data_IF_130518834915
#
_entry.id   IF_130518834915
#
_cell.length_a   1.000
_cell.length_b   1.000
_cell.length_c   1.000
_cell.angle_alpha   90.00
_cell.angle_beta   90.00
_cell.angle_gamma   90.00
#
_symmetry.space_group_name_H-M   'P 1'
#
loop_
_entity.id
_entity.type
_entity.pdbx_description
1 polymer ?
#
# COMPACT_ATOMS: atom_id res chain seq x y z
N UNK A 1 9.94 -5.64 23.79
CA UNK A 1 11.05 -6.35 23.24
C UNK A 1 10.48 -6.64 22.14
N UNK A 2 10.84 -6.58 20.34
CA UNK A 2 10.39 -7.16 19.25
C UNK A 2 11.20 -8.50 19.31
N UNK A 3 10.42 -9.54 19.06
CA UNK A 3 11.03 -11.05 18.33
C UNK A 3 10.98 -10.90 17.12
N UNK A 4 12.45 -11.42 16.72
CA UNK A 4 12.46 -11.67 15.37
C UNK A 4 11.15 -12.44 14.78
N UNK A 5 10.89 -12.18 13.74
CA UNK A 5 9.78 -12.82 13.14
C UNK A 5 10.14 -13.43 11.79
N UNK A 6 12.10 -14.42 12.14
CA UNK A 6 11.93 -14.74 11.46
C UNK A 6 11.44 -16.09 10.78
N UNK A 7 10.47 -17.22 11.41
CA UNK A 7 9.62 -18.07 10.64
C UNK A 7 8.75 -17.59 10.59
N UNK A 8 8.31 -16.54 10.06
CA UNK A 8 7.63 -15.71 8.67
C UNK A 8 8.61 -14.80 7.84
N UNK A 9 9.10 -14.10 8.27
CA UNK A 9 9.69 -13.07 7.25
C UNK A 9 11.04 -14.15 6.28
N UNK A 10 11.74 -15.02 7.12
CA UNK A 10 12.52 -15.37 6.05
C UNK A 10 11.85 -16.51 4.65
N UNK A 11 10.42 -16.54 4.46
CA UNK A 11 9.61 -16.46 3.22
C UNK A 11 10.10 -15.41 2.30
N UNK A 12 10.75 -14.50 2.46
CA UNK A 12 10.68 -12.90 1.69
C UNK A 12 12.39 -13.20 1.55
N UNK A 13 13.13 -13.93 1.81
CA UNK A 13 14.75 -14.26 1.23
C UNK A 13 14.37 -14.47 0.10
N UNK A 14 13.69 -15.55 -0.78
CA UNK A 14 13.38 -15.96 -1.74
C UNK A 14 12.12 -14.97 -2.19
N UNK A 15 11.93 -15.18 -3.68
CA UNK A 15 11.42 -14.49 -4.84
C UNK A 15 9.72 -14.66 -3.79
N UNK A 16 9.00 -13.94 -3.67
CA UNK A 16 7.60 -14.19 -2.65
C UNK A 16 6.70 -12.64 -2.63
N UNK A 17 5.65 -12.50 -2.66
CA UNK A 17 4.71 -11.51 -2.20
C UNK A 17 4.06 -11.68 -0.88
N UNK A 18 4.48 -10.40 -0.36
CA UNK A 18 3.66 -10.61 0.64
C UNK A 18 2.77 -9.45 1.23
N UNK A 19 1.34 -9.61 1.80
CA UNK A 19 0.62 -8.49 2.29
C UNK A 19 0.97 -8.16 4.18
N UNK A 20 1.44 -6.90 4.07
CA UNK A 20 1.40 -6.58 4.82
C UNK A 20 -0.07 -5.59 6.16
N UNK A 21 -0.05 -6.31 7.27
CA UNK A 21 -1.24 -5.75 7.55
C UNK A 21 -1.22 -5.55 9.17
N UNK A 22 -1.71 -4.64 9.50
CA UNK A 22 -2.20 -4.04 11.03
C UNK A 22 -3.15 -4.55 11.58
N UNK A 23 -3.28 -5.44 13.06
CA UNK A 23 -4.00 -5.79 13.67
C UNK A 23 -4.92 -5.10 14.54
N UNK A 24 -4.10 -3.42 14.90
CA UNK A 24 -4.47 -2.46 15.92
C UNK A 24 -3.92 -1.27 14.81
N UNK A 25 -4.72 -1.21 13.57
CA UNK A 25 -4.66 -0.26 12.83
C UNK A 25 -4.90 1.39 13.52
N UNK A 26 -5.23 1.68 14.58
CA UNK A 26 -5.73 2.46 15.42
C UNK A 26 -4.66 3.38 16.12
N UNK A 27 -3.67 2.45 15.88
CA UNK A 27 -2.16 2.74 16.52
C UNK A 27 -1.58 3.70 15.69
N UNK A 28 -1.58 3.85 14.37
CA UNK A 28 -1.32 4.55 13.40
C UNK A 28 -1.86 5.19 13.08
N UNK A 29 -3.16 4.92 12.53
CA UNK A 29 -3.99 6.01 11.89
C UNK A 29 -5.43 5.88 13.10
N UNK A 30 -5.97 6.62 13.92
CA UNK A 30 -7.26 6.99 14.39
C UNK A 30 -8.49 6.98 13.71
N UNK A 31 -8.44 7.83 12.23
CA UNK A 31 -9.44 8.20 11.53
C UNK A 31 -9.84 7.21 10.75
N UNK A 32 -9.30 6.22 10.17
CA UNK A 32 -9.30 5.65 8.87
C UNK A 32 -8.61 4.57 9.09
N UNK A 33 -8.83 3.39 8.52
CA UNK A 33 -7.90 1.99 8.02
C UNK A 33 -6.86 2.41 6.74
N UNK A 34 -5.48 2.74 7.18
CA UNK A 34 -4.89 2.78 6.17
C UNK A 34 -3.43 2.00 6.22
N UNK A 35 -3.77 0.99 7.68
CA UNK A 35 -2.61 -0.04 7.76
C UNK A 35 -2.38 -1.24 6.97
N UNK A 36 -2.25 -1.25 5.85
CA UNK A 36 -1.77 -2.11 4.83
C UNK A 36 -1.23 -1.56 3.44
N UNK A 37 -0.31 -2.83 3.04
CA UNK A 37 0.39 -2.80 1.99
C UNK A 37 0.87 -3.60 1.87
N UNK A 38 1.73 -3.72 0.45
CA UNK A 38 2.32 -4.75 -0.20
C UNK A 38 3.35 -5.24 -0.19
N UNK A 39 4.60 -6.06 -0.07
CA UNK A 39 5.94 -6.24 0.04
C UNK A 39 6.33 -7.24 -1.32
N UNK A 40 7.39 -7.14 -1.63
CA UNK A 40 8.61 -8.41 -1.78
C UNK A 40 9.98 -8.35 -1.74
N UNK A 41 9.86 -8.02 -0.30
CA UNK A 41 10.90 -7.83 0.82
C UNK A 41 10.90 -7.59 2.33
N UNK A 42 11.57 -8.38 2.87
CA UNK A 42 12.18 -7.88 4.16
C UNK A 42 11.38 -6.24 4.89
N UNK A 43 10.55 -6.63 6.23
CA UNK A 43 10.33 -5.09 6.37
C UNK A 43 10.39 -5.08 8.21
N UNK A 44 10.73 -3.94 8.16
CA UNK A 44 11.12 -3.66 10.01
C UNK A 44 9.63 -3.77 10.59
N UNK A 45 9.54 -3.67 11.17
CA UNK A 45 8.20 -3.87 12.48
C UNK A 45 7.69 -2.20 12.67
N UNK A 46 8.08 -1.68 12.68
CA UNK A 46 7.70 -0.30 12.25
C UNK A 46 7.59 0.36 10.65
N UNK A 47 7.35 -0.68 10.12
CA UNK A 47 6.60 -0.26 8.93
C UNK A 47 5.53 1.15 8.67
N UNK A 48 4.57 0.63 9.49
CA UNK A 48 3.60 1.43 9.71
C UNK A 48 4.01 1.94 11.33
N UNK A 49 3.23 3.40 11.09
CA UNK A 49 3.51 4.31 12.79
C UNK A 49 3.01 3.51 14.12
N UNK A 50 3.88 3.28 14.74
CA UNK A 50 3.91 2.71 15.89
C UNK A 50 4.11 1.12 16.23
N UNK A 51 4.30 0.85 15.15
CA UNK A 51 4.60 -0.89 14.60
C UNK A 51 3.82 -2.02 15.00
N UNK A 52 4.22 -2.85 14.57
CA UNK A 52 3.45 -3.94 15.17
C UNK A 52 2.41 -5.06 13.90
N UNK A 53 2.65 -4.49 12.99
CA UNK A 53 2.49 -5.31 11.72
C UNK A 53 2.75 -6.74 11.42
N UNK A 54 1.84 -7.28 10.80
CA UNK A 54 1.83 -8.56 10.44
C UNK A 54 2.45 -9.05 9.07
N UNK A 55 3.03 -9.84 8.33
CA UNK A 55 3.57 -10.16 7.16
C UNK A 55 3.05 -11.27 7.43
N UNK A 56 2.29 -11.22 5.92
CA UNK A 56 1.37 -12.38 5.34
C UNK A 56 1.85 -12.55 4.02
N UNK A 57 2.99 -13.44 4.18
CA UNK A 57 3.46 -14.02 2.45
C UNK A 57 2.58 -15.34 2.13
N UNK A 58 2.76 -14.90 0.63
CA UNK A 58 1.75 -15.36 -0.18
C UNK A 58 1.93 -17.20 -0.44
N UNK A 59 3.26 -17.02 -0.40
CA UNK A 59 4.19 -18.90 -0.32
C UNK A 59 4.97 -18.94 0.87
N UNK A 60 4.82 -20.48 1.02
CA UNK A 60 5.45 -20.77 2.15
C UNK A 60 6.73 -21.68 1.71
N UNK A 61 7.73 -21.40 2.48
CA UNK A 61 9.50 -22.06 1.51
C UNK A 61 9.63 -22.87 2.62
N UNK A 62 10.14 -24.51 2.40
CA UNK A 62 10.51 -25.16 3.14
C UNK A 62 12.39 -25.11 3.21
N UNK A 63 12.78 -25.12 4.72
CA UNK A 63 14.20 -24.90 4.47
C UNK A 63 15.26 -25.81 4.40
N UNK A 64 14.55 -27.41 4.33
CA UNK A 64 15.55 -28.30 3.76
C UNK A 64 15.51 -28.72 2.42
N UNK A 65 14.51 -28.19 1.67
CA UNK A 65 14.57 -28.80 0.29
C UNK A 65 13.94 -27.72 -0.64
N UNK A 66 13.93 -26.39 -0.09
CA UNK A 66 13.36 -25.11 -0.61
C UNK A 66 11.68 -25.26 -1.60
N UNK A 67 11.29 -26.18 -1.41
CA UNK A 67 10.02 -27.01 -1.79
C UNK A 67 8.79 -25.27 -1.32
N UNK A 68 8.38 -24.69 -2.31
CA UNK A 68 7.14 -24.00 -2.55
C UNK A 68 5.94 -23.71 -2.50
N UNK A 69 5.33 -24.12 -1.21
CA UNK A 69 3.66 -23.75 -1.13
C UNK A 69 3.15 -23.01 -0.88
N UNK A 70 1.37 -23.04 -1.49
CA UNK A 70 0.84 -22.10 -1.42
C UNK A 70 0.22 -21.43 -0.09
N UNK A 71 0.20 -20.30 0.64
CA UNK A 71 0.00 -20.11 2.39
C UNK A 71 -1.65 -19.59 2.36
N UNK A 72 -2.21 -20.73 1.16
CA UNK A 72 -3.90 -20.35 1.54
C UNK A 72 -4.60 -21.99 2.33
N UNK A 73 -5.79 -21.36 3.01
CA UNK A 73 -6.44 -22.19 3.82
C UNK A 73 -7.06 -22.80 2.41
N UNK A 74 -7.11 -24.35 2.13
CA UNK A 74 -7.77 -25.09 1.65
C UNK A 74 -9.32 -25.14 1.73
N UNK A 75 -9.80 -25.07 3.24
CA UNK A 75 -11.10 -25.01 3.55
C UNK A 75 -12.13 -24.05 2.88
N UNK A 76 -10.65 -23.22 3.02
CA UNK A 76 -11.70 -21.44 2.47
C UNK A 76 -11.87 -21.39 1.50
N UNK A 77 -10.24 -21.71 0.50
CA UNK A 77 -10.80 -21.93 -0.77
C UNK A 77 -11.75 -22.83 -1.73
N UNK A 78 -11.73 -23.88 -0.62
CA UNK A 78 -12.91 -24.78 -1.33
C UNK A 78 -14.32 -24.01 -1.18
N UNK A 79 -14.44 -22.96 -0.38
CA UNK A 79 -16.06 -21.84 0.01
C UNK A 79 -16.11 -21.06 -1.08
N UNK A 80 -14.59 -20.32 -1.23
CA UNK A 80 -14.72 -19.59 -2.23
C UNK A 80 -14.61 -20.48 -3.71
N UNK A 81 -14.29 -21.45 -4.42
CA UNK A 81 -14.62 -22.11 -5.41
C UNK A 81 -16.28 -22.41 -5.64
N UNK A 82 -17.07 -22.75 -4.21
CA UNK A 82 -18.53 -23.07 -4.33
C UNK A 82 -19.40 -21.08 -4.35
N UNK A 83 -18.55 -20.95 -4.04
CA UNK A 83 -19.80 -19.31 -4.13
C UNK A 83 -18.91 -18.56 -5.65
N UNK A 84 -18.15 -19.13 -6.40
CA UNK A 84 -17.84 -18.56 -7.60
C UNK A 84 -18.53 -19.66 -8.60
N UNK A 85 -18.57 -20.24 -8.39
CA UNK A 85 -18.98 -21.56 -9.53
C UNK A 85 -17.44 -21.69 -10.45
N UNK A 86 -16.50 -21.75 -9.67
CA UNK A 86 -14.94 -22.19 -9.90
C UNK A 86 -14.02 -22.60 -9.60
N UNK A 87 -13.01 -23.11 -10.11
CA UNK A 87 -11.63 -24.03 -9.82
C UNK A 87 -10.91 -23.45 -9.85
N UNK A 88 -9.88 -23.47 -8.17
CA UNK A 88 -8.99 -23.12 -8.11
C UNK A 88 -7.63 -23.74 -8.70
N UNK A 89 -7.09 -22.86 -9.42
CA UNK A 89 -5.62 -23.18 -10.28
C UNK A 89 -6.05 -23.84 -11.46
N UNK A 90 -7.45 -23.84 -11.73
CA UNK A 90 -7.71 -24.03 -13.24
C UNK A 90 -8.57 -22.56 -13.71
N UNK A 91 -9.30 -22.05 -13.11
CA UNK A 91 -9.80 -20.98 -13.61
C UNK A 91 -9.82 -19.50 -12.88
N UNK A 92 -9.25 -19.60 -11.69
CA UNK A 92 -8.60 -18.61 -11.03
C UNK A 92 -7.28 -19.46 -9.77
N UNK A 93 -6.02 -18.43 -9.83
CA UNK A 93 -4.89 -18.72 -9.49
C UNK A 93 -4.88 -18.20 -8.11
N UNK A 94 -3.93 -18.20 -6.93
CA UNK A 94 -3.57 -17.52 -5.89
C UNK A 94 -3.19 -16.11 -6.03
N UNK A 95 -2.83 -15.58 -7.25
CA UNK A 95 -2.94 -14.25 -7.46
C UNK A 95 -3.66 -13.53 -7.53
N UNK A 96 -4.40 -14.06 -7.83
CA UNK A 96 -6.16 -13.37 -8.51
C UNK A 96 -6.64 -13.53 -7.17
N UNK A 97 -6.51 -14.13 -6.13
CA UNK A 97 -7.25 -13.97 -4.67
C UNK A 97 -6.62 -13.16 -4.09
N UNK A 98 -4.94 -13.19 -3.72
CA UNK A 98 -4.49 -12.22 -3.28
C UNK A 98 -4.76 -10.71 -3.89
N UNK A 99 -4.91 -10.71 -5.38
CA UNK A 99 -5.30 -9.43 -5.88
C UNK A 99 -7.11 -8.47 -5.23
N UNK A 100 -7.69 -9.61 -5.61
CA UNK A 100 -9.20 -9.51 -4.89
C UNK A 100 -9.08 -9.00 -3.36
N UNK A 101 -8.18 -9.90 -2.37
CA UNK A 101 -8.14 -9.53 -0.75
C UNK A 101 -7.76 -7.85 -0.78
N UNK A 102 -6.41 -7.96 -1.57
CA UNK A 102 -5.70 -6.08 -1.84
C UNK A 102 -6.81 -4.88 -2.10
N UNK A 103 -7.53 -5.76 -3.16
CA UNK A 103 -8.80 -4.55 -3.90
C UNK A 103 -9.65 -4.26 -2.85
N UNK A 104 -10.70 -5.22 -2.06
CA UNK A 104 -11.34 -5.51 -0.94
C UNK A 104 -10.63 -4.02 0.30
N UNK A 105 -9.40 -4.45 0.84
CA UNK A 105 -8.60 -3.65 1.90
C UNK A 105 -8.40 -2.17 1.50
N UNK A 106 -8.35 -2.34 0.11
CA UNK A 106 -8.35 -0.65 -0.39
C UNK A 106 -10.17 -0.20 -1.12
N UNK A 107 -10.52 -0.82 -0.75
CA UNK A 107 -12.29 -0.58 -0.82
C UNK A 107 -13.06 0.55 -0.25
N UNK A 108 -12.83 1.47 -0.56
CA UNK A 108 -13.49 2.79 0.51
C UNK A 108 -14.79 2.37 1.36
N UNK A 109 -15.99 2.11 0.61
CA UNK A 109 -17.16 1.50 1.16
C UNK A 109 -16.84 0.43 2.25
N UNK A 110 -15.78 -0.83 2.38
CA UNK A 110 -15.50 -1.61 2.88
C UNK A 110 -14.74 -1.25 4.43
N UNK A 111 -13.81 -0.46 3.94
CA UNK A 111 -13.30 0.38 5.29
C UNK A 111 -14.27 1.18 5.94
N UNK A 112 -14.71 1.69 5.38
CA UNK A 112 -15.59 3.05 6.07
C UNK A 112 -16.81 1.93 7.26
N UNK A 113 -17.31 0.80 6.18
CA UNK A 113 -18.49 0.06 7.07
C UNK A 113 -18.14 -0.94 7.74
N UNK A 114 -16.71 -0.98 7.72
CA UNK A 114 -16.10 -1.95 8.83
C UNK A 114 -15.22 -1.47 9.60
N UNK A 115 -15.05 0.73 9.58
CA UNK A 115 -14.20 1.15 10.65
C UNK A 115 -13.71 0.93 12.15
N UNK A 116 -15.05 0.65 12.92
CA UNK A 116 -14.98 0.12 14.34
C UNK A 116 -14.30 -1.49 14.42
N UNK A 117 -14.48 -2.38 13.56
CA UNK A 117 -14.02 -3.37 13.79
C UNK A 117 -12.44 -3.29 12.92
N UNK A 118 -11.85 -2.65 12.23
CA UNK A 118 -10.56 -2.62 11.55
C UNK A 118 -9.84 -1.83 12.29
N UNK A 119 -10.33 -1.05 12.75
CA UNK A 119 -9.21 -0.41 14.43
C UNK A 119 -8.52 -1.48 15.12
N UNK A 120 -9.15 -2.31 15.36
CA UNK A 120 -8.83 -3.11 16.65
C UNK A 120 -8.94 -4.99 16.36
N UNK A 121 -9.16 -5.32 14.92
CA UNK A 121 -9.13 -6.87 14.56
C UNK A 121 -7.80 -6.63 13.22
N UNK A 122 -7.75 -7.87 12.80
CA UNK A 122 -7.53 -8.14 11.35
C UNK A 122 -8.47 -8.03 10.50
N UNK A 123 -8.72 -7.32 8.95
CA UNK A 123 -9.69 -7.11 8.50
C UNK A 123 -10.02 -8.87 8.35
N UNK A 124 -11.18 -8.93 7.69
CA UNK A 124 -12.43 -10.31 7.20
C UNK A 124 -12.74 -9.72 5.91
N UNK A 125 -12.27 -10.67 5.16
CA UNK A 125 -12.58 -10.78 3.85
C UNK A 125 -13.87 -11.21 3.70
N UNK A 126 -14.63 -10.42 2.46
CA UNK A 126 -16.18 -10.72 2.18
C UNK A 126 -15.36 -11.98 1.41
N UNK A 127 -16.28 -13.23 0.93
CA UNK A 127 -16.34 -14.15 0.22
C UNK A 127 -16.35 -13.46 -1.52
N UNK A 128 -15.24 -13.69 -2.75
CA UNK A 128 -15.79 -13.11 -3.52
C UNK A 128 -16.99 -13.50 -4.48
N UNK A 129 -17.56 -12.59 -5.24
CA UNK A 129 -19.22 -13.04 -6.37
C UNK A 129 -18.83 -12.60 -7.40
N UNK A 130 -19.64 -11.89 -8.15
CA UNK A 130 -19.55 -11.56 -9.66
C UNK A 130 -18.44 -10.30 -9.99
N UNK A 131 -18.18 -9.79 -8.94
CA UNK A 131 -16.77 -8.97 -9.52
C UNK A 131 -15.53 -8.79 -9.07
N UNK A 132 -15.59 -10.52 -8.67
CA UNK A 132 -14.17 -11.16 -8.26
C UNK A 132 -12.94 -10.72 -9.25
N UNK A 133 -12.97 -11.46 -10.44
CA UNK A 133 -11.89 -10.84 -11.52
C UNK A 133 -11.43 -9.52 -11.40
N UNK A 134 -12.77 -8.47 -12.02
CA UNK A 134 -12.27 -6.90 -11.81
C UNK A 134 -12.19 -6.54 -10.49
N UNK A 135 -12.29 -6.86 -9.18
CA UNK A 135 -11.70 -6.67 -7.88
C UNK A 135 -10.11 -6.99 -8.15
N UNK A 136 -9.99 -8.04 -8.43
CA UNK A 136 -8.79 -8.69 -8.79
C UNK A 136 -7.98 -7.83 -9.54
N UNK A 137 -8.76 -7.53 -11.16
CA UNK A 137 -7.57 -6.72 -12.27
C UNK A 137 -7.11 -5.12 -10.96
N UNK A 138 -8.17 -4.70 -10.12
CA UNK A 138 -7.56 -3.64 -9.68
C UNK A 138 -6.56 -3.65 -8.49
N UNK A 139 -6.70 -4.82 -7.64
CA UNK A 139 -5.83 -5.33 -7.19
C UNK A 139 -4.98 -5.45 -7.52
N UNK A 140 -4.41 -5.81 -8.58
CA UNK A 140 -3.15 -5.94 -9.64
C UNK A 140 -2.49 -4.73 -9.66
N UNK A 141 -3.32 -3.97 -10.00
CA UNK A 141 -2.78 -2.52 -9.98
C UNK A 141 -2.48 -1.87 -9.24
N UNK A 142 -3.05 -1.82 -8.13
CA UNK A 142 -2.46 -1.01 -6.82
C UNK A 142 -1.54 -2.09 -6.45
N UNK A 143 -1.51 -3.01 -6.74
CA UNK A 143 0.04 -3.89 -6.32
C UNK A 143 1.03 -3.87 -6.89
N UNK A 144 1.07 -3.04 -8.53
CA UNK A 144 2.13 -3.07 -9.58
C UNK A 144 2.54 -1.45 -8.72
N UNK A 145 1.41 -0.53 -8.50
CA UNK A 145 1.89 0.86 -8.09
C UNK A 145 2.32 0.93 -7.02
N UNK A 146 2.04 0.03 -6.09
CA UNK A 146 3.08 0.17 -4.62
C UNK A 146 4.06 -0.26 -4.39
N UNK A 147 4.31 -1.82 -5.41
CA UNK A 147 5.78 -1.77 -5.90
C UNK A 147 6.69 -1.22 -6.60
N UNK A 148 6.14 0.10 -6.84
CA UNK A 148 6.55 0.65 -8.18
C UNK A 148 7.18 0.30 -9.30
N UNK A 149 6.26 -0.93 -9.84
CA UNK A 149 6.42 -1.70 -10.83
C UNK A 149 5.43 -1.05 -12.01
N UNK A 150 5.92 0.21 -12.56
CA UNK A 150 4.90 0.76 -13.84
C UNK A 150 6.09 1.93 -14.46
N UNK A 151 5.46 2.31 -15.40
CA UNK A 151 6.06 4.13 -16.53
C UNK A 151 5.66 5.09 -15.36
N UNK A 152 6.42 6.02 -14.74
CA UNK A 152 5.68 6.83 -14.21
C UNK A 152 5.61 8.13 -15.28
N UNK A 153 4.51 8.57 -15.21
CA UNK A 153 4.39 10.43 -16.11
C UNK A 153 5.42 11.33 -15.28
N UNK A 154 5.34 12.08 -15.44
CA UNK A 154 5.69 13.37 -15.09
C UNK A 154 4.88 13.89 -14.06
N UNK A 155 4.64 13.72 -12.78
CA UNK A 155 4.07 15.02 -12.16
C UNK A 155 4.16 16.39 -11.40
N UNK A 156 5.55 16.12 -10.73
CA UNK A 156 6.37 16.81 -9.56
C UNK A 156 6.42 18.28 -10.92
N UNK A 157 6.21 19.61 -10.57
CA UNK A 157 6.57 21.12 -10.73
C UNK A 157 7.90 21.31 -9.51
N UNK A 158 8.45 21.88 -10.28
CA UNK A 158 9.90 22.47 -9.22
C UNK A 158 9.37 24.32 -10.03
N UNK A 159 9.64 24.87 -8.61
CA UNK A 159 9.65 26.70 -9.01
C UNK A 159 11.25 26.64 -8.23
N UNK A 160 12.02 26.37 -8.96
CA UNK A 160 13.69 26.99 -8.34
C UNK A 160 14.50 25.64 -8.81
N UNK A 161 15.94 25.70 -8.65
CA UNK A 161 16.87 24.90 -8.76
C UNK A 161 17.78 24.26 -7.98
N UNK A 162 17.49 24.88 -6.64
CA UNK A 162 18.30 24.54 -4.74
C UNK A 162 17.49 23.50 -4.74
N UNK A 163 17.91 22.17 -5.00
CA UNK A 163 17.20 21.04 -4.13
C UNK A 163 17.50 20.26 -2.85
N UNK A 164 18.37 21.77 -1.93
CA UNK A 164 18.38 21.34 -0.73
C UNK A 164 17.71 21.47 0.11
N UNK A 165 17.17 20.53 1.07
CA UNK A 165 15.79 20.35 1.99
C UNK A 165 16.19 21.17 3.49
N UNK A 166 16.36 22.59 2.82
CA UNK A 166 17.15 23.47 4.50
C UNK A 166 15.72 23.74 5.70
N UNK A 167 14.43 23.86 4.92
CA UNK A 167 13.59 23.74 5.93
C UNK A 167 12.72 22.64 6.56
N UNK A 168 13.14 22.65 8.13
CA UNK A 168 12.02 21.48 8.47
C UNK A 168 10.82 21.24 8.73
N UNK A 169 10.41 21.45 7.33
CA UNK A 169 8.90 21.44 6.38
C UNK A 169 7.93 21.00 7.45
N UNK A 170 7.74 22.14 8.13
CA UNK A 170 6.54 22.69 8.93
C UNK A 170 4.98 23.36 8.47
N UNK A 171 4.32 23.69 9.00
CA UNK A 171 3.24 23.98 8.40
C UNK A 171 2.95 25.52 7.52
N UNK A 172 3.45 26.34 7.85
CA UNK A 172 4.04 26.86 7.42
C UNK A 172 4.84 27.23 5.72
N UNK A 173 5.27 25.81 5.56
CA UNK A 173 6.12 25.75 4.50
C UNK A 173 4.80 25.08 3.53
N UNK A 174 4.19 25.11 3.98
CA UNK A 174 3.05 24.07 2.84
C UNK A 174 1.73 25.37 2.39
N UNK A 175 1.85 25.12 1.13
CA UNK A 175 0.25 26.50 0.63
C UNK A 175 -0.09 25.41 0.07
N UNK A 176 -1.46 25.28 0.41
CA UNK A 176 -2.47 24.69 -0.39
C UNK A 176 -3.40 25.47 -1.64
N UNK A 177 -3.42 24.82 -2.47
CA UNK A 177 -3.67 25.00 -4.29
C UNK A 177 -5.20 24.73 -4.29
N UNK A 178 -5.83 25.14 -5.17
CA UNK A 178 -7.10 24.39 -5.45
C UNK A 178 -6.64 22.78 -5.35
N UNK A 179 -6.49 22.39 -6.21
CA UNK A 179 -6.28 20.89 -6.98
C UNK A 179 -4.80 20.82 -6.33
N UNK A 180 -3.57 21.69 -6.24
CA UNK A 180 -2.23 21.25 -6.03
C UNK A 180 -1.89 21.91 -4.44
N UNK A 181 -0.74 21.17 -3.93
CA UNK A 181 0.18 21.88 -2.78
C UNK A 181 1.50 22.25 -3.57
N UNK A 182 1.98 23.50 -2.71
CA UNK A 182 2.99 24.28 -2.77
C UNK A 182 3.73 23.83 -1.60
N UNK A 183 5.04 22.68 -1.67
CA UNK A 183 5.70 22.70 -0.63
C UNK A 183 7.06 23.46 -0.29
N UNK A 184 7.58 24.53 0.31
CA UNK A 184 8.54 25.07 0.00
C UNK A 184 9.50 25.00 0.43
N UNK A 185 10.70 23.76 0.20
CA UNK A 185 11.62 23.50 0.95
C UNK A 185 13.23 23.81 1.13
N UNK A 186 12.73 24.82 0.58
CA UNK A 186 13.97 26.49 0.80
C UNK A 186 13.35 27.92 0.59
N UNK A 187 14.18 28.65 0.95
CA UNK A 187 13.62 29.75 0.42
C UNK A 187 13.53 30.07 -1.07
N UNK A 188 14.35 29.37 -1.82
CA UNK A 188 14.26 29.81 -3.37
C UNK A 188 13.67 28.59 -4.19
N UNK A 189 13.43 27.66 -3.80
CA UNK A 189 12.52 26.26 -3.68
C UNK A 189 11.20 25.49 -3.74
N UNK A 190 10.60 25.59 -4.28
CA UNK A 190 8.99 24.95 -4.04
C UNK A 190 8.93 23.55 -4.84
N UNK A 191 8.32 22.61 -4.33
CA UNK A 191 7.99 21.32 -5.04
C UNK A 191 6.55 21.49 -5.10
N UNK A 192 5.74 21.44 -6.23
CA UNK A 192 4.61 21.59 -6.54
C UNK A 192 3.91 20.14 -7.18
N UNK A 193 2.88 19.78 -5.87
CA UNK A 193 2.12 18.33 -6.47
C UNK A 193 0.73 18.21 -6.10
N UNK A 194 -0.02 17.62 -7.05
CA UNK A 194 -1.34 16.92 -6.69
C UNK A 194 -1.79 16.96 -5.64
N UNK A 195 -3.23 17.87 -4.96
CA UNK A 195 -3.87 17.61 -3.29
C UNK A 195 -3.71 16.42 -3.13
N UNK A 196 -4.73 15.26 -4.13
CA UNK A 196 -4.85 14.20 -3.72
C UNK A 196 -3.49 13.09 -3.33
N UNK A 197 -2.31 13.20 -3.95
CA UNK A 197 -1.31 12.49 -3.78
C UNK A 197 -0.76 13.17 -1.96
N UNK A 198 -0.76 14.35 -2.26
CA UNK A 198 -0.09 14.93 -0.71
C UNK A 198 -0.97 14.58 0.60
N UNK A 199 -2.05 14.58 -0.05
CA UNK A 199 -3.35 14.19 1.73
C UNK A 199 -3.30 12.48 1.74
N UNK A 200 -2.53 11.80 0.63
CA UNK A 200 -2.67 10.41 0.47
C UNK A 200 -1.65 9.97 1.87
N UNK A 201 -2.35 8.86 2.73
CA UNK A 201 -1.90 8.33 3.98
C UNK A 201 -1.79 7.11 3.61
N UNK A 202 -0.47 6.17 4.96
CA UNK A 202 -0.38 4.69 4.25
C UNK A 202 0.19 4.61 5.32
N UNK A 203 -0.25 4.32 6.61
CA UNK A 203 0.05 3.28 7.85
C UNK A 203 0.86 4.44 8.89
N UNK A 204 -0.48 5.79 9.08
CA UNK A 204 0.21 6.86 9.71
C UNK A 204 0.82 7.77 9.07
N UNK A 205 1.35 7.19 7.66
CA UNK A 205 2.58 8.26 7.31
C UNK A 205 1.80 9.52 5.91
N UNK A 206 1.79 10.54 6.03
CA UNK A 206 1.29 11.01 5.08
C UNK A 206 2.85 11.06 3.96
N UNK A 207 2.18 10.32 2.65
CA UNK A 207 4.10 9.72 2.61
C UNK A 207 4.09 10.82 1.31
N UNK A 208 3.71 11.57 0.54
CA UNK A 208 4.64 12.96 0.22
C UNK A 208 5.18 13.88 1.18
N UNK A 209 4.70 13.84 2.07
CA UNK A 209 5.35 14.59 3.44
C UNK A 209 6.58 14.44 3.79
N UNK A 210 6.47 12.73 4.22
CA UNK A 210 7.60 12.06 4.89
C UNK A 210 8.54 11.85 4.29
N UNK A 211 8.47 11.96 2.71
CA UNK A 211 10.01 11.27 2.15
C UNK A 211 10.31 12.47 2.15
N UNK A 212 10.22 13.53 2.20
CA UNK A 212 10.94 14.97 2.01
C UNK A 212 11.57 15.04 3.34
N UNK A 213 10.69 15.46 4.63
CA UNK A 213 11.23 15.03 5.80
C UNK A 213 12.48 14.40 6.13
N UNK A 214 12.73 13.70 5.68
CA UNK A 214 13.74 12.09 5.70
C UNK A 214 15.26 12.75 5.11
N UNK A 215 14.62 13.72 4.63
CA UNK A 215 16.00 14.33 3.56
C UNK A 215 16.38 15.52 3.45
N UNK A 216 17.71 15.51 3.76
CA UNK A 216 18.12 16.95 3.56
C UNK A 216 18.29 17.42 1.90
N UNK A 217 18.38 16.94 1.31
CA UNK A 217 18.30 16.98 -0.23
C UNK A 217 17.62 16.00 -1.47
N UNK A 218 17.31 16.81 -2.51
CA UNK A 218 16.64 15.77 -3.41
C UNK A 218 17.89 16.14 -4.34
N UNK A 219 18.89 14.93 -4.36
CA UNK A 219 19.28 14.51 -5.71
C UNK A 219 18.55 14.24 -6.88
N UNK A 220 18.91 14.01 -8.29
CA UNK A 220 18.75 13.59 -9.32
C UNK A 220 17.72 12.26 -9.00
N UNK A 221 18.16 11.65 -8.69
CA UNK A 221 17.22 10.23 -8.38
C UNK A 221 16.70 9.98 -7.33
N UNK A 222 16.90 10.73 -6.39
CA UNK A 222 15.73 11.26 -5.34
C UNK A 222 14.54 12.11 -5.82
N UNK A 223 15.13 13.29 -6.58
CA UNK A 223 13.69 13.60 -7.60
C UNK A 223 12.98 12.66 -8.11
N UNK A 224 13.34 11.89 -9.21
CA UNK A 224 12.55 10.98 -10.00
C UNK A 224 12.17 10.18 -9.37
N UNK A 225 12.50 9.09 -8.09
CA UNK A 225 12.12 8.53 -7.33
C UNK A 225 10.93 9.34 -6.29
N UNK A 226 11.09 10.46 -5.87
CA UNK A 226 10.03 11.43 -5.66
C UNK A 226 8.43 11.63 -6.11
N UNK A 227 9.22 11.86 -7.74
CA UNK A 227 7.85 11.81 -8.63
C UNK A 227 7.65 10.40 -9.20
N UNK A 228 8.21 9.69 -8.83
CA UNK A 228 7.60 8.33 -9.13
C UNK A 228 6.27 7.32 -8.09
N UNK A 229 7.16 8.52 -6.76
CA UNK A 229 5.78 7.88 -5.86
C UNK A 229 4.77 8.48 -5.57
N UNK A 230 4.39 9.96 -6.00
CA UNK A 230 3.53 10.92 -5.85
C UNK A 230 2.59 10.39 -7.52
N UNK A 231 3.20 10.03 -8.44
CA UNK A 231 2.66 9.50 -9.25
C UNK A 231 1.70 8.15 -8.94
N UNK A 232 2.73 6.93 -8.23
CA UNK A 232 2.00 6.07 -7.50
C UNK A 232 0.23 6.12 -6.72
N UNK A 233 0.92 7.08 -5.84
CA UNK A 233 -0.28 7.83 -4.70
C UNK A 233 -1.69 8.35 -5.73
N UNK A 234 -1.27 9.52 -6.60
CA UNK A 234 -2.73 9.96 -7.67
C UNK A 234 -3.03 8.90 -8.39
N UNK A 235 -2.46 7.56 -9.05
CA UNK A 235 -3.07 6.54 -9.65
C UNK A 235 -3.55 5.90 -8.89
N UNK A 236 -3.50 5.51 -7.54
CA UNK A 236 -3.88 4.85 -6.61
C UNK A 236 -5.01 5.34 -5.89
N UNK A 237 -4.87 6.46 -5.96
CA UNK A 237 -6.80 7.11 -5.65
C UNK A 237 -7.63 7.10 -6.72
N UNK A 238 -7.29 7.08 -7.74
CA UNK A 238 -8.51 6.84 -8.98
C UNK A 238 -8.71 5.28 -9.03
N UNK A 239 -7.96 4.37 -8.52
CA UNK A 239 -8.14 3.00 -8.64
C UNK A 239 -9.09 2.70 -7.79
N UNK A 240 -8.69 3.45 -6.20
CA UNK A 240 -9.66 3.51 -4.76
C UNK A 240 -11.18 3.81 -5.53
N UNK A 241 -10.94 4.70 -6.35
CA UNK A 241 -12.51 5.66 -6.63
C UNK A 241 -13.08 4.60 -7.51
N UNK A 242 -12.35 3.76 -8.49
CA UNK A 242 -13.08 2.39 -9.63
C UNK A 242 -13.63 1.55 -8.68
N UNK A 243 -12.82 1.10 -7.54
CA UNK A 243 -12.99 -0.05 -6.96
C UNK A 243 -14.17 0.25 -5.97
N UNK A 244 -14.29 1.65 -5.27
CA UNK A 244 -15.31 2.14 -4.77
C UNK A 244 -17.12 1.89 -5.59
N UNK A 245 -16.97 1.81 -6.59
CA UNK A 245 -18.45 1.59 -7.34
C UNK A 245 -18.38 0.13 -7.73
N UNK A 246 -17.93 -0.81 -7.40
CA UNK A 246 -18.55 -2.12 -7.37
C UNK A 246 -18.50 -2.94 -5.75
N UNK A 247 -19.46 -3.73 -6.15
CA UNK A 247 -20.18 -4.88 -5.47
C UNK A 247 -19.32 -5.50 -4.78
N UNK A 248 -19.09 -5.99 -3.19
CA UNK A 248 -18.43 -7.13 -3.01
C UNK A 248 -19.29 -7.90 -1.69
#
# INVERSE_FOLDING_TARGET
MARPTYKTQHHLLKDNLALIVSRRSEEANKEFFDAVFVTKNIVDLNFFRRGGEIVCPLYLYNDLNNEKTINFNQKIIQKIEKSLNLVFLKDFSELDLFHYIYAILHHLEYREKYKEFLKVNFPKIPYPKENFFKLAEYGEKLKNLHLLNFKEDRIIELKGENLEITNKLNKKDIIYLDKKVEIKINPTTSIIIPKIAFEFFIGGYQVALKYLKDRDKLDRKSLTHYNKIIDSLMRSYDIMQKIKEKKW
#
